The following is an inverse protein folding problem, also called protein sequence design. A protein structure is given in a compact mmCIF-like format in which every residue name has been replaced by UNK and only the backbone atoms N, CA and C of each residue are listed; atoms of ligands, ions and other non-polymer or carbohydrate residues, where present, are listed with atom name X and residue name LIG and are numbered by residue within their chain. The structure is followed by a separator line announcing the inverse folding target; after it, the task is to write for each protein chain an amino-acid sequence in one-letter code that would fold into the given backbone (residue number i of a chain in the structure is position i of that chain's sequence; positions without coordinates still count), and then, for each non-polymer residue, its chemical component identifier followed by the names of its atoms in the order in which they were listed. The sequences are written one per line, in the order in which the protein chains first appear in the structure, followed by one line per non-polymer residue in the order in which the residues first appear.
data_IF_842190263436
#
_entry.id   IF_842190263436
#
_cell.length_a   1.000
_cell.length_b   1.000
_cell.length_c   1.000
_cell.angle_alpha   90.00
_cell.angle_beta   90.00
_cell.angle_gamma   90.00
#
_symmetry.space_group_name_H-M   'P 1'
#
loop_
_entity.id
_entity.type
_entity.pdbx_description
1 polymer ?
#
# COMPACT_ATOMS: atom_id res chain seq x y z
N UNK A 1 7.86 -0.11 3.80
CA UNK A 1 7.93 0.71 2.65
C UNK A 1 7.31 2.35 2.76
N UNK A 2 6.28 2.50 3.24
CA UNK A 2 5.48 3.79 2.55
C UNK A 2 6.28 5.01 3.09
N UNK A 3 6.94 4.96 4.25
CA UNK A 3 7.22 5.45 5.16
C UNK A 3 9.20 6.11 4.23
N UNK A 4 10.00 5.45 3.73
CA UNK A 4 10.61 5.64 2.64
C UNK A 4 10.78 7.15 1.08
N UNK A 5 10.97 8.09 1.56
CA UNK A 5 11.55 9.46 0.88
C UNK A 5 9.34 10.15 0.69
N UNK A 6 8.91 9.67 1.47
CA UNK A 6 7.27 10.56 1.91
C UNK A 6 7.34 10.78 3.62
N UNK A 7 6.51 11.95 3.64
CA UNK A 7 6.14 12.61 4.86
C UNK A 7 5.07 12.01 5.56
N UNK A 8 5.43 11.68 7.15
CA UNK A 8 4.69 10.86 7.93
C UNK A 8 3.05 11.08 7.79
N UNK A 9 3.13 12.71 7.77
CA UNK A 9 1.73 13.51 7.50
C UNK A 9 0.70 12.97 6.48
N UNK A 10 1.80 12.83 5.36
CA UNK A 10 1.08 12.36 4.06
C UNK A 10 0.86 10.70 4.32
N UNK A 11 1.69 10.09 4.66
CA UNK A 11 1.36 8.36 4.88
C UNK A 11 0.55 7.69 5.71
N UNK A 12 -0.16 8.65 6.89
CA UNK A 12 -0.96 8.11 7.71
C UNK A 12 -2.53 7.76 7.39
N UNK A 13 -2.74 8.36 6.09
CA UNK A 13 -4.32 8.32 5.58
C UNK A 13 -4.42 7.20 4.50
N UNK A 14 -3.04 6.87 3.74
CA UNK A 14 -3.16 5.96 2.84
C UNK A 14 -2.46 4.32 3.72
N UNK A 15 -1.73 4.56 4.88
CA UNK A 15 -1.55 3.21 6.00
C UNK A 15 -2.96 3.03 6.86
N UNK A 16 -3.69 3.83 6.96
CA UNK A 16 -5.11 3.66 7.34
C UNK A 16 -5.50 2.90 6.32
N UNK A 17 -6.03 3.31 5.77
CA UNK A 17 -7.16 2.75 4.54
C UNK A 17 -6.66 1.57 4.00
N UNK A 18 -5.17 1.01 3.96
CA UNK A 18 -4.59 -0.10 3.52
C UNK A 18 -4.61 -1.18 4.37
N UNK A 19 -4.38 -0.75 6.18
CA UNK A 19 -4.42 -1.86 6.76
C UNK A 19 -5.81 -1.94 6.76
N UNK A 20 -7.48 -1.19 6.74
CA UNK A 20 -8.28 -1.23 6.49
C UNK A 20 -8.96 -2.18 5.52
N UNK A 21 -8.09 -2.25 4.16
CA UNK A 21 -8.73 -3.55 3.37
C UNK A 21 -7.67 -4.64 3.63
N UNK A 22 -6.56 -4.85 3.82
CA UNK A 22 -5.62 -5.85 3.66
C UNK A 22 -5.30 -5.71 5.43
N UNK A 23 -6.21 -6.40 6.29
CA UNK A 23 -5.57 -6.50 7.89
C UNK A 23 -4.32 -7.26 7.83
N UNK A 24 -4.22 -8.16 7.13
CA UNK A 24 -3.28 -9.35 7.32
C UNK A 24 -2.34 -9.89 5.99
N UNK A 25 -1.08 -10.32 5.76
CA UNK A 25 -0.60 -10.31 4.51
C UNK A 25 -1.18 -11.70 3.84
N UNK A 26 -1.89 -12.57 4.52
CA UNK A 26 -2.87 -13.37 3.41
C UNK A 26 -3.46 -12.71 2.41
N UNK A 27 -4.62 -11.90 3.02
CA UNK A 27 -5.62 -11.06 2.64
C UNK A 27 -5.28 -10.18 1.35
N UNK A 28 -3.48 -9.24 1.63
CA UNK A 28 -2.57 -8.81 0.77
C UNK A 28 -2.57 -9.78 -0.71
N UNK A 29 -1.85 -11.04 -0.28
CA UNK A 29 -1.35 -12.31 -1.24
C UNK A 29 -2.64 -12.85 -2.31
N UNK A 30 -3.81 -12.66 -1.20
CA UNK A 30 -5.53 -13.06 -2.36
C UNK A 30 -5.95 -12.07 -3.02
N UNK A 31 -5.72 -11.04 -3.01
CA UNK A 31 -5.75 -9.60 -3.33
C UNK A 31 -5.51 -9.29 -4.56
N UNK A 32 -6.39 -9.22 -6.23
CA UNK A 32 -5.73 -8.54 -7.06
C UNK A 32 -4.93 -7.67 -7.08
N UNK A 33 -3.46 -7.82 -7.82
CA UNK A 33 -2.38 -6.95 -7.96
C UNK A 33 -2.90 -5.21 -8.22
N UNK A 34 -3.97 -5.22 -9.18
CA UNK A 34 -4.07 -3.89 -9.61
C UNK A 34 -5.22 -3.09 -8.56
N UNK A 35 -5.74 -3.80 -7.42
CA UNK A 35 -6.31 -3.25 -6.35
C UNK A 35 -5.78 -2.59 -5.07
N UNK A 36 -4.14 -3.90 -4.94
CA UNK A 36 -2.94 -3.48 -4.58
C UNK A 36 -2.57 -2.07 -4.77
N UNK A 37 -2.36 -1.84 -5.92
CA UNK A 37 -1.80 -0.45 -6.59
C UNK A 37 -2.88 0.48 -6.28
N UNK A 38 -4.24 0.32 -6.75
CA UNK A 38 -5.23 1.47 -6.66
C UNK A 38 -5.12 1.93 -4.77
N UNK A 39 -4.81 1.14 -4.10
CA UNK A 39 -4.76 1.33 -2.90
C UNK A 39 -3.50 2.15 -2.51
N UNK A 40 -2.31 2.28 -3.11
CA UNK A 40 -1.15 2.49 -3.32
C UNK A 40 -1.19 4.02 -4.05
N UNK A 41 -2.02 3.87 -5.15
CA UNK A 41 -2.23 5.03 -6.08
C UNK A 41 -1.80 6.84 -5.13
N UNK A 42 -1.34 7.24 -5.16
CA UNK A 42 -0.96 8.48 -4.52
C UNK A 42 0.37 8.47 -3.86
N UNK A 43 0.53 7.39 -3.27
CA UNK A 43 2.10 7.61 -2.64
C UNK A 43 3.09 7.69 -3.82
N UNK A 44 3.43 7.25 -4.69
CA UNK A 44 4.23 7.28 -6.31
C UNK A 44 5.03 5.54 -5.82
N UNK A 45 6.15 5.29 -6.72
CA UNK A 45 6.59 4.25 -6.75
C UNK A 45 6.01 3.10 -6.63
N UNK A 46 5.54 2.88 -7.85
CA UNK A 46 4.76 1.23 -8.20
C UNK A 46 5.16 0.27 -8.07
N UNK A 47 6.60 0.51 -8.28
CA UNK A 47 7.48 -0.64 -8.12
C UNK A 47 7.70 -1.25 -6.87
N UNK A 48 7.86 -0.40 -5.49
CA UNK A 48 7.98 -1.03 -4.27
C UNK A 48 6.34 -1.60 -3.73
N UNK A 49 5.28 -1.36 -4.44
CA UNK A 49 4.03 -2.72 -3.99
C UNK A 49 4.31 -3.68 -4.87
N UNK A 50 4.67 -3.94 -5.97
CA UNK A 50 5.26 -4.93 -7.17
C UNK A 50 6.36 -5.81 -6.39
N UNK A 51 7.29 -5.43 -5.23
CA UNK A 51 8.56 -6.11 -5.07
C UNK A 51 7.68 -6.43 -3.56
N UNK A 52 6.60 -5.87 -2.93
CA UNK A 52 5.69 -6.19 -2.01
C UNK A 52 4.60 -7.43 -2.13
N UNK A 53 4.26 -7.68 -3.34
CA UNK A 53 3.45 -8.66 -4.01
C UNK A 53 4.29 -9.80 -4.23
#
# INVERSE_FOLDING_TARGET
IMLQQTQVSTVIPYFERFMGRFPTLQALAESPQDEVLQHWSGLGYYARARNLH
#
